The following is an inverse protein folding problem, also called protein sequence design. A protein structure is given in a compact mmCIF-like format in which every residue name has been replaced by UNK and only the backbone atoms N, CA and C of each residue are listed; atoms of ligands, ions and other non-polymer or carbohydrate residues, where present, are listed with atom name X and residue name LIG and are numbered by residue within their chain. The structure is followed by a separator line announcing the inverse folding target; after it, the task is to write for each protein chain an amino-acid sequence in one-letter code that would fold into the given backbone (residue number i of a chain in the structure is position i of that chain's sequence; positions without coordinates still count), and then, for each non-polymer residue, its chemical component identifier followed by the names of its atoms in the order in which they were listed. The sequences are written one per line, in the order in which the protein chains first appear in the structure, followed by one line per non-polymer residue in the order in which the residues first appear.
data_IF_357638722251
#
_entry.id   IF_357638722251
#
_cell.length_a   1.000
_cell.length_b   1.000
_cell.length_c   1.000
_cell.angle_alpha   90.00
_cell.angle_beta   90.00
_cell.angle_gamma   90.00
#
_symmetry.space_group_name_H-M   'P 1'
#
loop_
_entity.id
_entity.type
_entity.pdbx_description
1 polymer ?
#
# COMPACT_ATOMS: atom_id res chain seq x y z
N UNK A 1 12.63 25.34 11.17
CA UNK A 1 12.92 23.99 11.10
C UNK A 1 11.73 23.66 9.43
N UNK A 2 12.71 23.08 8.57
CA UNK A 2 12.34 23.39 7.28
C UNK A 2 11.31 21.89 6.85
N UNK A 3 10.46 21.90 6.03
CA UNK A 3 9.33 21.11 5.44
C UNK A 3 9.81 20.31 4.71
N UNK A 4 11.16 20.01 5.34
CA UNK A 4 12.14 18.70 3.94
C UNK A 4 11.76 17.18 3.90
N UNK A 5 10.80 16.80 4.97
CA UNK A 5 11.08 15.26 5.24
C UNK A 5 9.26 14.67 5.48
N UNK A 6 8.02 15.16 4.56
CA UNK A 6 6.83 14.27 4.72
C UNK A 6 6.82 13.93 3.12
N UNK A 7 7.34 12.64 2.94
CA UNK A 7 7.52 11.95 1.55
C UNK A 7 5.86 11.40 1.92
N UNK A 8 5.40 10.77 2.81
CA UNK A 8 4.25 10.34 2.92
C UNK A 8 3.03 11.88 3.49
N UNK A 9 1.99 12.23 2.81
CA UNK A 9 1.07 12.80 3.61
C UNK A 9 0.09 11.97 4.29
N UNK A 10 -0.36 12.27 5.30
CA UNK A 10 -1.42 11.47 5.96
C UNK A 10 -2.92 12.17 6.50
N UNK A 11 -4.02 11.52 5.77
CA UNK A 11 -5.42 11.96 5.99
C UNK A 11 -5.90 11.19 6.60
N UNK A 12 -6.72 11.67 7.62
CA UNK A 12 -8.18 10.99 8.20
C UNK A 12 -9.00 11.63 7.27
N UNK A 13 -9.96 10.66 6.57
CA UNK A 13 -10.83 10.79 5.91
C UNK A 13 -12.47 10.50 7.24
N UNK A 14 -12.36 9.19 7.31
CA UNK A 14 -13.17 8.70 8.33
C UNK A 14 -12.81 8.49 9.58
N UNK A 15 -13.26 7.62 10.66
CA UNK A 15 -12.46 7.49 12.06
C UNK A 15 -12.39 6.07 11.43
N UNK A 16 -12.73 5.36 10.75
CA UNK A 16 -12.12 3.98 10.04
C UNK A 16 -10.97 4.13 8.68
N UNK A 17 -10.94 5.41 8.35
CA UNK A 17 -10.37 5.49 7.10
C UNK A 17 -9.42 6.69 7.09
N UNK A 18 -8.14 6.08 6.88
CA UNK A 18 -6.89 6.63 6.65
C UNK A 18 -6.49 7.19 4.87
N UNK A 19 -6.12 7.90 4.06
CA UNK A 19 -5.44 7.74 3.03
C UNK A 19 -4.11 8.20 3.51
N UNK A 20 -2.95 7.28 2.75
CA UNK A 20 -1.85 7.84 2.57
C UNK A 20 -1.13 7.87 1.64
N UNK A 21 -1.38 9.28 1.33
CA UNK A 21 -0.48 9.57 -0.13
C UNK A 21 0.98 10.17 -0.03
N UNK A 22 1.28 9.09 -1.41
CA UNK A 22 2.89 9.34 -1.34
C UNK A 22 3.13 10.29 -2.79
N UNK A 23 4.14 10.55 -2.27
CA UNK A 23 4.47 11.87 -3.56
C UNK A 23 5.73 10.71 -4.40
N UNK A 24 5.00 10.51 -5.68
CA UNK A 24 5.48 9.62 -7.13
C UNK A 24 6.66 10.46 -7.38
N UNK A 25 6.21 11.43 -7.69
CA UNK A 25 7.04 13.01 -8.78
C UNK A 25 8.58 12.63 -8.53
N UNK A 26 9.56 12.33 -7.22
CA UNK A 26 10.49 11.97 -7.25
C UNK A 26 11.13 10.51 -8.12
N UNK A 27 10.03 9.58 -7.96
CA UNK A 27 10.53 8.65 -8.90
C UNK A 27 10.34 8.65 -10.26
N UNK A 28 9.40 9.03 -10.88
CA UNK A 28 9.24 9.48 -12.02
C UNK A 28 8.36 10.96 -12.86
N UNK A 29 9.23 11.81 -13.74
CA UNK A 29 8.52 12.97 -13.73
C UNK A 29 7.30 13.37 -14.31
N UNK A 30 6.83 12.12 -15.35
CA UNK A 30 5.28 12.14 -15.81
C UNK A 30 4.14 12.51 -14.63
N UNK A 31 4.41 11.83 -13.35
CA UNK A 31 3.74 11.90 -12.07
C UNK A 31 4.01 13.24 -11.43
N UNK A 32 3.47 14.28 -12.33
CA UNK A 32 3.61 15.95 -11.58
C UNK A 32 2.81 16.68 -10.72
N UNK A 33 1.88 16.11 -10.67
CA UNK A 33 1.19 16.27 -9.44
C UNK A 33 -0.01 15.05 -8.60
N UNK A 34 0.16 14.50 -9.42
CA UNK A 34 -1.14 13.06 -8.10
C UNK A 34 -0.05 12.11 -7.61
N UNK A 35 -0.52 12.37 -6.48
CA UNK A 35 0.39 11.15 -4.84
C UNK A 35 -0.37 9.96 -5.56
N UNK A 36 0.13 9.27 -5.37
CA UNK A 36 -0.18 7.89 -5.28
C UNK A 36 -1.30 7.47 -4.27
N UNK A 37 -2.21 7.32 -4.25
CA UNK A 37 -3.00 7.19 -2.30
C UNK A 37 -3.35 5.28 -1.90
N UNK A 38 -2.74 5.37 -0.86
CA UNK A 38 -2.77 4.14 -0.36
C UNK A 38 -3.75 4.07 1.02
N UNK A 39 -4.39 3.10 0.59
CA UNK A 39 -5.35 3.58 1.80
C UNK A 39 -5.53 2.27 2.97
N UNK A 40 -5.66 3.20 4.55
CA UNK A 40 -5.64 2.37 5.45
C UNK A 40 -6.89 2.22 6.30
N UNK A 41 -7.34 1.06 6.30
CA UNK A 41 -8.96 0.56 6.75
C UNK A 41 -8.96 0.31 8.25
N UNK A 42 -9.30 0.97 9.30
CA UNK A 42 -9.39 0.61 10.45
C UNK A 42 -10.71 -0.59 10.95
N UNK A 43 -11.08 -1.84 11.19
CA UNK A 43 -11.65 -2.25 12.24
C UNK A 43 -11.68 -2.52 13.26
N UNK A 44 -12.43 -2.90 14.54
CA UNK A 44 -12.35 -3.40 15.74
C UNK A 44 -11.01 -4.10 16.06
N UNK A 45 -10.73 -4.67 15.36
CA UNK A 45 -9.41 -5.91 15.76
C UNK A 45 -8.25 -5.87 15.09
N UNK A 46 -8.74 -5.46 13.39
CA UNK A 46 -7.87 -5.87 12.34
C UNK A 46 -7.98 -4.84 11.39
N UNK A 47 -6.97 -4.49 10.99
CA UNK A 47 -6.85 -3.17 10.05
C UNK A 47 -6.13 -3.82 8.57
N UNK A 48 -6.46 -3.38 7.68
CA UNK A 48 -6.28 -3.21 6.16
C UNK A 48 -5.41 -2.31 5.77
N UNK A 49 -4.60 -2.27 5.27
CA UNK A 49 -3.50 -1.65 3.95
C UNK A 49 -3.71 -2.22 3.10
N UNK A 50 -4.02 -1.43 2.03
CA UNK A 50 -4.25 -1.32 0.99
C UNK A 50 -2.91 -0.82 -0.09
N UNK A 51 -2.33 -1.04 -0.74
CA UNK A 51 -1.05 -1.06 -1.68
C UNK A 51 -0.46 -0.60 -0.60
N UNK A 52 1.25 -0.62 -0.84
CA UNK A 52 2.78 -0.68 -0.24
C UNK A 52 3.88 0.72 -0.43
N UNK A 53 3.06 1.05 -1.96
CA UNK A 53 3.69 2.24 -2.54
C UNK A 53 5.05 2.10 -3.00
N UNK A 54 5.88 3.21 -3.40
CA UNK A 54 7.26 2.80 -4.15
C UNK A 54 8.38 2.35 -3.23
N UNK A 55 8.08 2.09 -2.12
CA UNK A 55 9.13 1.46 -1.15
C UNK A 55 10.30 2.30 -0.86
N UNK A 56 10.69 3.67 -1.40
CA UNK A 56 11.91 4.43 -0.90
C UNK A 56 11.88 5.00 0.39
N UNK A 57 10.54 5.18 0.92
CA UNK A 57 10.19 5.43 2.40
C UNK A 57 9.68 4.14 3.53
N UNK A 58 10.19 4.41 4.69
CA UNK A 58 9.66 3.54 5.55
C UNK A 58 8.17 4.04 5.86
N UNK A 59 7.34 2.65 5.21
CA UNK A 59 5.69 2.92 5.02
C UNK A 59 5.30 2.17 6.76
N UNK A 60 5.89 1.07 7.10
CA UNK A 60 5.65 0.19 7.84
C UNK A 60 5.80 1.01 9.47
N UNK A 61 6.58 1.60 9.93
CA UNK A 61 6.25 2.87 10.95
C UNK A 61 5.30 3.54 11.52
N UNK A 62 4.71 4.15 9.99
CA UNK A 62 3.77 4.90 9.96
C UNK A 62 2.58 4.02 9.92
N UNK A 63 2.16 3.27 9.50
CA UNK A 63 1.43 2.25 9.25
C UNK A 63 0.74 1.33 10.75
N UNK A 64 2.02 0.91 11.08
CA UNK A 64 1.92 0.65 13.41
C UNK A 64 1.43 1.51 14.01
N UNK A 65 2.21 2.80 13.98
CA UNK A 65 1.47 4.05 15.00
C UNK A 65 -0.24 4.06 14.49
N UNK A 66 -0.35 4.27 13.25
CA UNK A 66 -2.04 4.44 13.07
C UNK A 66 -3.06 2.71 13.32
N UNK A 67 -2.87 1.70 12.98
CA UNK A 67 -3.21 0.58 13.59
C UNK A 67 -3.30 0.61 15.01
N UNK A 68 -2.48 0.93 16.10
CA UNK A 68 -2.23 0.51 17.36
C UNK A 68 -2.27 -0.61 18.04
N UNK A 69 -2.47 -1.78 18.55
CA UNK A 69 -2.67 -3.24 18.44
C UNK A 69 -3.42 -3.78 17.45
N UNK A 70 -4.02 -3.61 16.80
CA UNK A 70 -4.72 -3.94 15.39
C UNK A 70 -3.75 -5.27 14.86
N UNK A 71 -4.27 -6.19 14.34
CA UNK A 71 -3.76 -7.34 13.60
C UNK A 71 -3.34 -6.61 12.10
N UNK A 72 -2.51 -6.72 11.22
CA UNK A 72 -2.51 -6.01 10.27
C UNK A 72 -2.92 -7.26 8.99
N UNK A 73 -3.26 -6.54 7.76
CA UNK A 73 -3.70 -7.31 6.70
C UNK A 73 -3.02 -6.62 5.75
N UNK A 74 -2.18 -7.13 4.18
CA UNK A 74 -1.94 -5.60 3.48
C UNK A 74 -1.88 -6.39 1.95
N UNK A 75 -2.86 -5.31 1.60
CA UNK A 75 -3.43 -6.33 0.71
C UNK A 75 -3.28 -5.54 -0.96
N UNK A 76 -2.27 -5.88 -1.92
CA UNK A 76 -2.62 -5.21 -3.38
C UNK A 76 -3.21 -5.12 -4.52
N UNK A 77 -3.81 -4.04 -4.53
CA UNK A 77 -4.89 -3.86 -5.93
C UNK A 77 -3.66 -4.87 -7.02
N UNK A 78 -3.45 -4.27 -7.59
CA UNK A 78 -2.53 -4.97 -8.66
C UNK A 78 -0.91 -5.29 -8.86
N UNK A 79 0.16 -5.95 -9.15
CA UNK A 79 1.21 -5.71 -9.41
C UNK A 79 2.31 -4.56 -10.01
N UNK A 80 1.97 -3.48 -10.08
CA UNK A 80 2.58 -2.24 -11.03
C UNK A 80 3.79 -1.77 -9.53
N UNK A 81 4.80 -1.21 -9.99
CA UNK A 81 5.97 -0.68 -9.23
C UNK A 81 5.14 0.08 -8.37
N UNK A 82 4.47 1.12 -8.48
CA UNK A 82 4.05 1.89 -7.96
C UNK A 82 3.40 1.49 -6.33
N UNK A 83 2.87 -0.02 -6.48
CA UNK A 83 1.79 -0.39 -5.52
C UNK A 83 2.77 -1.41 -4.67
N UNK A 84 3.50 -1.99 -4.97
CA UNK A 84 3.60 -3.33 -4.25
C UNK A 84 5.55 -3.02 -3.53
N UNK A 85 6.59 -2.04 -4.40
CA UNK A 85 7.57 -2.02 -3.97
C UNK A 85 8.40 -2.15 -2.23
N UNK A 86 6.78 -1.59 -1.81
CA UNK A 86 7.07 -1.26 -0.18
C UNK A 86 6.71 -2.60 0.42
N UNK A 87 6.48 -3.89 -0.29
CA UNK A 87 5.63 -5.35 0.01
C UNK A 87 6.88 -5.78 1.08
N UNK A 88 8.35 -5.94 0.60
CA UNK A 88 9.42 -6.39 1.68
C UNK A 88 9.35 -5.43 3.26
N UNK A 89 8.96 -4.73 3.67
CA UNK A 89 8.82 -3.91 4.85
C UNK A 89 7.40 -4.58 5.13
N UNK A 90 6.73 -5.90 5.14
CA UNK A 90 5.24 -6.21 5.65
C UNK A 90 5.30 -7.93 5.56
N UNK A 91 5.75 -8.43 6.48
CA UNK A 91 6.32 -10.06 6.48
C UNK A 91 5.11 -11.09 5.34
N UNK A 92 4.02 -10.52 5.45
CA UNK A 92 2.93 -10.80 5.01
C UNK A 92 1.91 -10.20 4.06
N UNK A 93 1.78 -10.59 2.75
CA UNK A 93 1.09 -9.99 1.99
C UNK A 93 -0.22 -10.75 1.27
N UNK A 94 -1.04 -10.06 0.94
CA UNK A 94 -2.43 -10.66 -0.07
C UNK A 94 -2.67 -9.87 -1.52
N UNK A 95 -2.71 -10.73 -2.84
CA UNK A 95 -2.67 -10.35 -4.31
C UNK A 95 -3.85 -11.01 -4.74
N UNK A 96 -4.52 -10.45 -5.61
CA UNK A 96 -5.19 -11.93 -6.62
C UNK A 96 -4.17 -12.60 -7.43
N UNK A 97 -5.01 -14.16 -7.19
CA UNK A 97 -3.61 -15.26 -7.80
C UNK A 97 -3.12 -14.73 -8.94
N UNK A 98 -3.81 -13.86 -9.61
CA UNK A 98 -3.21 -13.86 -11.19
C UNK A 98 -2.06 -13.14 -11.37
N UNK A 99 -2.00 -12.11 -10.50
CA UNK A 99 -0.76 -11.50 -10.38
C UNK A 99 0.47 -12.13 -9.60
N UNK A 100 -0.11 -13.30 -8.36
CA UNK A 100 0.80 -13.50 -7.42
C UNK A 100 1.99 -13.87 -7.95
N UNK A 101 2.58 -14.41 -9.05
CA UNK A 101 4.02 -14.64 -9.66
C UNK A 101 4.59 -13.70 -10.45
N UNK A 102 3.82 -12.49 -10.00
CA UNK A 102 4.94 -11.23 -10.34
C UNK A 102 5.42 -10.63 -8.79
N UNK A 103 4.68 -10.71 -7.89
CA UNK A 103 4.66 -10.24 -6.56
C UNK A 103 6.07 -11.32 -5.91
N UNK A 104 6.03 -12.87 -6.38
CA UNK A 104 6.49 -13.64 -5.84
C UNK A 104 8.15 -13.19 -6.65
N UNK A 105 8.37 -12.58 -7.04
CA UNK A 105 10.37 -12.14 -7.85
C UNK A 105 10.53 -10.87 -7.07
N UNK A 106 11.67 -10.98 -7.30
CA UNK A 106 12.47 -9.10 -7.24
C UNK A 106 11.40 -8.73 -8.04
N UNK A 107 11.22 -7.57 -7.57
CA UNK A 107 10.99 -6.53 -9.23
C UNK A 107 12.15 -5.75 -9.32
N UNK A 108 12.32 -5.82 -10.77
CA UNK A 108 13.58 -5.15 -11.64
C UNK A 108 12.71 -3.55 -11.86
N UNK A 109 13.77 -2.61 -11.44
CA UNK A 109 13.56 -1.16 -11.98
C UNK A 109 14.15 -0.62 -12.66
N UNK A 110 15.37 -1.94 -13.80
CA UNK A 110 16.44 -1.36 -14.45
C UNK A 110 16.09 -0.12 -15.53
N UNK A 111 14.60 -0.48 -15.78
CA UNK A 111 14.31 0.76 -16.75
C UNK A 111 14.01 2.16 -16.07
N UNK A 112 14.40 2.39 -15.22
CA UNK A 112 14.47 3.17 -14.25
C UNK A 112 16.46 4.41 -13.93
N UNK A 113 17.00 3.55 -14.56
CA UNK A 113 18.54 3.73 -14.64
C UNK A 113 19.04 5.22 -15.06
N UNK A 114 18.21 5.83 -16.08
CA UNK A 114 18.16 6.97 -16.84
C UNK A 114 17.36 7.75 -16.35
N UNK A 115 16.49 7.64 -15.73
CA UNK A 115 15.94 8.48 -15.02
C UNK A 115 16.17 9.87 -14.10
N UNK A 116 15.90 11.08 -14.13
CA UNK A 116 16.97 12.11 -13.88
C UNK A 116 16.56 12.20 -12.47
N UNK A 117 17.93 12.02 -11.53
CA UNK A 117 18.37 12.55 -10.37
C UNK A 117 17.01 12.29 -9.11
N UNK A 118 16.82 11.19 -8.82
CA UNK A 118 16.46 10.97 -6.97
C UNK A 118 16.53 9.32 -6.53
N UNK A 119 17.13 8.74 -7.47
CA UNK A 119 16.88 7.04 -7.09
C UNK A 119 17.77 6.81 -6.43
N UNK A 120 18.77 7.54 -5.53
CA UNK A 120 19.97 7.18 -4.53
C UNK A 120 19.23 5.73 -3.76
N UNK A 121 18.19 5.31 -3.59
CA UNK A 121 17.77 4.01 -2.83
C UNK A 121 17.35 3.29 -3.82
N UNK A 122 17.36 3.41 -4.36
CA UNK A 122 16.59 2.19 -5.97
C UNK A 122 18.74 1.78 -6.12
N UNK A 123 19.16 2.59 -6.20
CA UNK A 123 20.62 2.12 -7.12
C UNK A 123 21.10 1.91 -5.75
N UNK A 124 20.76 2.16 -4.30
CA UNK A 124 21.62 1.32 -2.86
C UNK A 124 20.73 -0.54 -3.06
N UNK A 125 19.85 -0.46 -3.80
CA UNK A 125 19.24 -1.49 -3.71
C UNK A 125 19.29 -2.39 -5.59
N UNK A 126 19.99 -2.12 -5.97
CA UNK A 126 20.59 -2.17 -7.42
C UNK A 126 19.50 -2.19 -8.34
N UNK A 127 18.33 -1.49 -8.03
CA UNK A 127 17.18 -1.55 -8.80
C UNK A 127 16.51 -2.63 -9.15
N UNK A 128 16.78 -3.45 -8.07
CA UNK A 128 15.76 -4.97 -7.58
C UNK A 128 15.43 -4.86 -6.15
N UNK A 129 14.34 -4.72 -5.78
CA UNK A 129 13.44 -4.86 -4.66
C UNK A 129 12.87 -6.23 -4.52
N UNK A 130 13.26 -6.67 -3.31
CA UNK A 130 12.82 -8.23 -2.98
C UNK A 130 11.28 -8.02 -2.51
N UNK A 131 10.73 -9.29 -2.62
CA UNK A 131 9.05 -9.66 -2.25
C UNK A 131 9.11 -9.73 -1.04
N UNK A 132 7.93 -9.64 -0.20
CA UNK A 132 7.47 -10.21 0.73
C UNK A 132 7.78 -11.40 1.10
N UNK A 133 7.64 -12.05 2.45
CA UNK A 133 8.35 -13.49 3.01
C UNK A 133 7.16 -14.56 2.77
N UNK A 134 6.44 -14.21 2.55
CA UNK A 134 4.53 -14.79 2.54
C UNK A 134 4.14 -14.07 1.69
N UNK A 135 3.33 -15.03 0.96
CA UNK A 135 2.49 -14.41 -0.70
C UNK A 135 1.66 -15.48 -0.68
N UNK A 136 0.17 -14.64 0.15
CA UNK A 136 -1.52 -15.37 -0.13
C UNK A 136 -1.50 -15.01 -1.62
N UNK A 137 -2.48 -15.72 -2.00
CA UNK A 137 -3.46 -15.56 -3.24
C UNK A 137 -4.92 -15.03 -2.66
N UNK A 138 -5.36 -14.14 -3.26
CA UNK A 138 -6.97 -13.53 -3.35
C UNK A 138 -7.68 -14.54 -4.75
N UNK A 139 -8.88 -15.11 -4.34
CA UNK A 139 -9.85 -15.18 -5.87
C UNK A 139 -11.14 -14.10 -5.19
N UNK A 140 -11.98 -14.04 -6.45
CA UNK A 140 -13.33 -13.57 -6.28
C UNK A 140 -14.08 -14.22 -5.32
N UNK A 141 -14.61 -13.57 -4.38
CA UNK A 141 -15.72 -13.91 -3.21
C UNK A 141 -15.05 -14.15 -2.14
N UNK A 142 -13.59 -14.24 -1.98
CA UNK A 142 -13.08 -14.26 -0.57
C UNK A 142 -13.66 -12.93 0.09
N UNK A 143 -13.22 -13.10 1.70
CA UNK A 143 -14.07 -12.74 2.76
C UNK A 143 -12.77 -12.42 3.68
N UNK A 144 -12.61 -11.45 4.70
CA UNK A 144 -12.03 -11.19 5.66
C UNK A 144 -12.91 -10.13 6.52
N UNK A 145 -12.88 -10.64 8.22
CA UNK A 145 -13.40 -10.35 9.13
C UNK A 145 -12.08 -8.96 9.71
N UNK A 146 -12.42 -7.36 9.61
CA UNK A 146 -11.66 -6.97 10.42
C UNK A 146 -12.13 -6.63 11.95
N UNK A 147 -13.45 -6.87 11.97
CA UNK A 147 -14.41 -6.50 13.31
C UNK A 147 -15.22 -5.61 12.66
N UNK A 148 -15.60 -4.54 13.69
CA UNK A 148 -16.95 -3.93 13.92
C UNK A 148 -15.75 -2.71 13.10
N UNK A 149 -16.57 -1.44 11.95
CA UNK A 149 -16.44 -0.29 11.40
C UNK A 149 -16.84 0.45 12.28
N UNK A 150 -16.66 1.81 12.85
CA UNK A 150 -17.53 2.83 13.51
C UNK A 150 -17.40 3.82 12.69
N UNK A 151 -18.21 4.73 12.26
CA UNK A 151 -18.42 5.75 11.61
C UNK A 151 -19.18 6.76 12.74
N UNK A 152 -18.30 7.59 13.58
CA UNK A 152 -19.01 8.06 14.66
C UNK A 152 -19.42 7.10 15.75
N UNK A 153 -21.05 7.18 16.15
CA UNK A 153 -21.36 6.45 16.87
C UNK A 153 -22.02 5.60 16.18
N UNK A 154 -22.23 5.08 15.22
CA UNK A 154 -23.18 3.73 14.48
C UNK A 154 -21.93 2.82 13.99
N UNK A 155 -22.34 1.76 14.37
CA UNK A 155 -22.01 0.41 13.57
C UNK A 155 -22.03 0.02 12.34
N UNK A 156 -21.09 0.46 11.55
CA UNK A 156 -21.24 -0.72 10.05
C UNK A 156 -21.00 -1.92 10.44
N UNK A 157 -22.29 -2.74 9.97
CA UNK A 157 -22.00 -4.38 10.55
C UNK A 157 -21.16 -4.71 9.17
N UNK A 158 -20.06 -5.51 9.28
CA UNK A 158 -19.33 -6.63 8.88
C UNK A 158 -19.29 -6.58 7.91
N UNK A 159 -17.58 -7.24 7.03
CA UNK A 159 -17.78 -7.86 5.64
C UNK A 159 -17.39 -6.44 4.85
N UNK A 160 -15.97 -6.30 4.70
CA UNK A 160 -15.65 -5.54 3.14
C UNK A 160 -14.96 -6.94 2.46
N UNK A 161 -15.92 -6.94 1.22
CA UNK A 161 -15.79 -7.62 -0.05
C UNK A 161 -14.21 -7.37 -0.98
N UNK A 162 -13.57 -8.02 -0.94
CA UNK A 162 -12.08 -7.98 -1.81
C UNK A 162 -12.60 -7.16 -3.42
N UNK A 163 -13.66 -8.07 -3.78
CA UNK A 163 -13.86 -7.40 -5.16
C UNK A 163 -14.14 -6.23 -6.21
N UNK A 164 -14.28 -5.43 -5.29
CA UNK A 164 -14.20 -4.14 -5.58
C UNK A 164 -12.56 -3.51 -5.85
N UNK A 165 -11.95 -4.07 -4.93
CA UNK A 165 -10.89 -2.79 -4.97
C UNK A 165 -9.30 -3.42 -6.19
N UNK A 166 -10.03 -5.06 -6.46
CA UNK A 166 -8.88 -6.08 -7.44
C UNK A 166 -8.89 -5.67 -8.55
N UNK A 167 -9.75 -5.25 -9.55
CA UNK A 167 -10.72 -5.41 -10.79
C UNK A 167 -10.64 -4.13 -11.49
N UNK A 168 -10.15 -2.93 -10.53
CA UNK A 168 -10.11 -1.26 -11.80
C UNK A 168 -9.08 -0.58 -10.86
N UNK A 169 -8.61 0.37 -11.60
CA UNK A 169 -7.80 1.35 -11.11
C UNK A 169 -9.35 2.79 -10.99
N UNK A 170 -10.33 1.99 -10.33
CA UNK A 170 -11.56 2.77 -10.06
C UNK A 170 -11.52 3.49 -8.68
N UNK A 171 -11.71 5.00 -9.15
CA UNK A 171 -12.07 5.48 -7.22
C UNK A 171 -12.93 4.81 -6.64
N UNK A 172 -11.93 5.01 -5.30
CA UNK A 172 -12.34 4.61 -4.10
C UNK A 172 -12.92 6.10 -3.81
N UNK A 173 -13.84 6.69 -3.75
CA UNK A 173 -14.69 7.62 -3.73
C UNK A 173 -16.47 7.65 -4.41
#
# INVERSE_FOLDING_TARGET
MSDENQHFKISKQKDYLYVISENISIVHPVYTNDPLNLYLLLGSHTALLLDTGCGLYPLKSIVKDLIGERKLLVFNSHAHWDHILGNEEFGEIYIHKDESEIVAKPYDLSFLINSPSELIKYKEKNFSIPPAQVINTLKDGDTFDLGEIYEGTSEIQRMVIANRLLKSGANIL
#
